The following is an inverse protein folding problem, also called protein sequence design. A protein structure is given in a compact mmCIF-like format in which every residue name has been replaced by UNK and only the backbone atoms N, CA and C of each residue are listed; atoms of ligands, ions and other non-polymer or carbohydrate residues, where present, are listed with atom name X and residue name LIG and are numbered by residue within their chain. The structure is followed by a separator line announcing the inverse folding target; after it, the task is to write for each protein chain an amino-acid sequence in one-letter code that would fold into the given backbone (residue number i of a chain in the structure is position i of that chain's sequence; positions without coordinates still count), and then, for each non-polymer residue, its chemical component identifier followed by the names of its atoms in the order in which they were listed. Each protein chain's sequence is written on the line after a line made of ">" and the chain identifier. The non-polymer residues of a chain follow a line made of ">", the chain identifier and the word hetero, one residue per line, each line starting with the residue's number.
data_IF_088442201196
#
_entry.id   IF_088442201196
#
_cell.length_a   1.000
_cell.length_b   1.000
_cell.length_c   1.000
_cell.angle_alpha   90.00
_cell.angle_beta   90.00
_cell.angle_gamma   90.00
#
_symmetry.space_group_name_H-M   'P 1'
#
loop_
_entity.id
_entity.type
_entity.pdbx_description
1 polymer ?
#
# COMPACT_ATOMS: atom_id res chain seq x y z
N UNK A 1 -4.32 13.79 -21.73
CA UNK A 1 -4.17 12.11 -20.15
C UNK A 1 -3.64 11.18 -20.94
N UNK A 2 -2.55 10.57 -20.74
CA UNK A 2 -2.37 9.72 -21.58
C UNK A 2 -3.20 8.45 -20.78
N UNK A 3 -3.46 7.27 -21.60
CA UNK A 3 -3.75 5.99 -22.06
C UNK A 3 -3.14 5.20 -20.77
N UNK A 4 -1.64 5.33 -20.41
CA UNK A 4 -1.20 4.79 -19.19
C UNK A 4 -1.75 5.26 -18.02
N UNK A 5 -1.91 6.71 -17.38
CA UNK A 5 -2.55 7.36 -16.40
C UNK A 5 -4.04 6.83 -16.52
N UNK A 6 -4.56 6.60 -17.69
CA UNK A 6 -6.16 6.49 -17.67
C UNK A 6 -5.82 4.77 -17.14
N UNK A 7 -4.94 3.97 -17.62
CA UNK A 7 -5.21 2.08 -17.04
C UNK A 7 -4.75 2.21 -15.67
N UNK A 8 -3.71 2.76 -15.19
CA UNK A 8 -3.07 3.26 -13.63
C UNK A 8 -4.30 3.62 -12.85
N UNK A 9 -5.14 4.61 -13.08
CA UNK A 9 -6.37 5.26 -13.13
C UNK A 9 -7.50 3.88 -12.74
N UNK A 10 -7.89 3.22 -13.68
CA UNK A 10 -8.81 1.93 -14.14
C UNK A 10 -8.37 0.75 -12.82
N UNK A 11 -6.82 0.42 -12.86
CA UNK A 11 -6.40 -0.16 -12.18
C UNK A 11 -6.65 -0.07 -10.87
N UNK A 12 -6.30 1.05 -10.32
CA UNK A 12 -7.05 1.30 -8.42
C UNK A 12 -7.86 1.67 -8.15
N UNK A 13 -9.07 2.13 -9.29
CA UNK A 13 -10.71 1.96 -9.05
C UNK A 13 -10.98 0.63 -9.25
N UNK A 14 -10.30 -0.46 -10.13
CA UNK A 14 -10.92 -1.78 -10.34
C UNK A 14 -10.03 -2.22 -8.34
N UNK A 15 -8.98 -2.28 -8.54
CA UNK A 15 -8.91 -2.71 -7.01
C UNK A 15 -9.15 -2.08 -5.88
N UNK A 16 -9.79 -1.13 -5.70
CA UNK A 16 -11.05 -0.44 -4.75
C UNK A 16 -12.36 -1.05 -4.54
N UNK A 17 -12.35 -1.41 -6.03
CA UNK A 17 -13.90 -2.06 -6.31
C UNK A 17 -13.70 -3.70 -5.84
N UNK A 18 -13.17 -4.31 -6.22
CA UNK A 18 -12.65 -5.33 -5.90
C UNK A 18 -12.26 -5.56 -4.36
N UNK A 19 -11.80 -4.71 -3.85
CA UNK A 19 -11.60 -4.63 -2.36
C UNK A 19 -12.96 -4.44 -1.95
N UNK A 20 -13.57 -3.65 -2.22
CA UNK A 20 -15.03 -3.34 -1.67
C UNK A 20 -15.68 -4.78 -1.92
N UNK A 21 -16.40 -5.16 -3.40
CA UNK A 21 -16.79 -6.47 -3.17
C UNK A 21 -16.39 -7.14 -2.42
N UNK A 22 -15.50 -7.76 -1.84
CA UNK A 22 -14.66 -9.20 -1.33
C UNK A 22 -15.22 -8.49 -0.15
N UNK A 23 -14.90 -6.96 0.72
CA UNK A 23 -15.35 -6.93 1.92
C UNK A 23 -16.82 -7.02 2.29
N UNK A 24 -17.94 -6.23 1.43
CA UNK A 24 -18.91 -6.60 1.52
C UNK A 24 -19.38 -8.09 1.58
N UNK A 25 -18.92 -9.02 0.51
CA UNK A 25 -19.39 -10.69 0.34
C UNK A 25 -18.97 -11.24 2.08
N UNK A 26 -17.95 -10.81 2.51
CA UNK A 26 -17.32 -11.41 3.81
C UNK A 26 -17.78 -11.27 4.46
N UNK A 27 -18.86 -10.10 4.43
CA UNK A 27 -19.44 -9.25 5.92
C UNK A 27 -20.84 -9.76 5.81
N UNK A 28 -21.27 -9.92 4.67
CA UNK A 28 -23.11 -10.59 4.75
C UNK A 28 -23.07 -11.69 4.37
N UNK A 29 -21.98 -12.89 4.28
CA UNK A 29 -22.47 -14.21 4.16
C UNK A 29 -21.75 -15.40 5.78
N UNK A 30 -22.32 -14.34 7.07
CA UNK A 30 -22.42 -15.42 7.71
C UNK A 30 -23.98 -15.94 8.20
N UNK A 31 -24.17 -17.04 8.58
CA UNK A 31 -25.32 -17.76 8.24
C UNK A 31 -26.58 -17.07 8.79
N UNK A 32 -27.34 -17.08 8.62
CA UNK A 32 -28.51 -16.30 9.14
C UNK A 32 -28.75 -16.68 10.38
N UNK A 33 -28.69 -18.05 10.86
CA UNK A 33 -28.76 -19.03 12.13
C UNK A 33 -27.76 -18.88 13.57
N UNK A 34 -26.63 -18.45 12.46
CA UNK A 34 -25.14 -17.42 13.77
C UNK A 34 -25.38 -16.21 14.09
N UNK A 35 -26.46 -15.27 13.46
CA UNK A 35 -26.45 -13.90 13.42
C UNK A 35 -27.42 -13.53 14.27
N UNK A 36 -28.24 -14.52 14.55
CA UNK A 36 -28.98 -13.93 16.00
C UNK A 36 -28.13 -13.94 17.28
N UNK A 37 -27.32 -15.19 17.49
CA UNK A 37 -26.65 -15.12 18.89
C UNK A 37 -25.24 -14.24 18.64
N UNK A 38 -24.97 -13.56 17.55
CA UNK A 38 -23.36 -12.84 17.31
C UNK A 38 -24.05 -11.56 17.02
N UNK A 39 -25.09 -10.96 17.42
CA UNK A 39 -25.84 -9.80 17.07
C UNK A 39 -25.10 -8.20 17.47
N UNK A 40 -24.23 -7.99 18.77
CA UNK A 40 -23.46 -7.13 19.10
C UNK A 40 -22.47 -6.84 18.33
N UNK A 41 -21.37 -7.82 18.92
CA UNK A 41 -19.77 -8.47 18.05
C UNK A 41 -20.34 -8.41 16.04
N UNK A 42 -21.64 -8.70 15.33
CA UNK A 42 -21.25 -8.86 14.31
C UNK A 42 -22.08 -7.52 13.45
N UNK A 43 -22.52 -6.76 14.67
CA UNK A 43 -23.22 -5.47 14.01
C UNK A 43 -21.89 -4.29 14.43
N UNK A 44 -21.04 -4.65 15.33
CA UNK A 44 -19.75 -3.64 15.45
C UNK A 44 -18.70 -4.20 14.33
N UNK A 45 -18.28 -5.90 13.89
CA UNK A 45 -17.80 -5.64 13.28
C UNK A 45 -18.07 -5.13 11.44
N UNK A 46 -19.09 -5.45 11.42
CA UNK A 46 -19.70 -4.97 10.44
C UNK A 46 -20.18 -3.50 10.10
N UNK A 47 -20.03 -2.58 11.08
CA UNK A 47 -19.74 -0.94 11.19
C UNK A 47 -18.17 -0.59 11.22
N UNK A 48 -17.74 -1.26 11.85
CA UNK A 48 -16.32 -1.03 11.68
C UNK A 48 -15.79 -1.44 9.98
N UNK A 49 -15.80 -2.28 9.37
CA UNK A 49 -15.48 -2.83 7.59
C UNK A 49 -16.38 -1.69 7.16
N UNK A 50 -17.69 -0.87 7.50
CA UNK A 50 -18.10 0.20 6.00
C UNK A 50 -17.30 1.60 6.79
N UNK A 51 -17.10 2.08 7.90
CA UNK A 51 -16.37 2.89 7.94
C UNK A 51 -14.88 3.17 7.88
N UNK A 52 -14.54 1.71 7.76
CA UNK A 52 -12.75 1.36 7.22
C UNK A 52 -13.05 1.95 5.58
N UNK A 53 -13.94 1.64 5.09
CA UNK A 53 -14.17 1.44 3.68
C UNK A 53 -14.70 2.89 3.39
N UNK A 54 -15.61 3.48 4.21
CA UNK A 54 -15.83 5.22 4.19
C UNK A 54 -14.39 5.87 4.09
N UNK A 55 -13.72 5.59 4.89
CA UNK A 55 -12.79 6.47 5.10
C UNK A 55 -11.61 6.40 4.13
N UNK A 56 -11.25 4.70 3.58
CA UNK A 56 -10.34 4.83 2.18
C UNK A 56 -10.66 5.75 1.21
N UNK A 57 -11.84 5.31 0.73
CA UNK A 57 -13.03 5.96 -0.20
C UNK A 57 -12.67 7.54 -0.27
N UNK A 58 -12.75 7.91 1.27
CA UNK A 58 -12.98 9.76 1.23
C UNK A 58 -11.42 10.23 0.89
N UNK A 59 -9.96 8.99 2.24
CA UNK A 59 -9.15 9.95 1.35
C UNK A 59 -8.58 9.49 -0.22
N UNK A 60 -9.15 8.41 -0.62
CA UNK A 60 -8.75 8.34 -1.83
C UNK A 60 -9.55 9.57 -2.79
N UNK A 61 -10.29 9.87 -2.99
CA UNK A 61 -11.19 11.07 -3.32
C UNK A 61 -10.63 12.64 -2.56
N UNK A 62 -9.93 12.58 -1.72
CA UNK A 62 -9.60 14.08 -1.32
C UNK A 62 -8.14 13.74 -1.89
N UNK A 63 -6.96 12.51 -1.89
CA UNK A 63 -5.82 12.58 -2.76
C UNK A 63 -6.02 13.15 -4.11
N UNK A 64 -6.98 12.40 -4.93
CA UNK A 64 -7.45 12.51 -6.14
C UNK A 64 -8.05 14.01 -6.76
N UNK A 65 -8.36 14.66 -5.88
CA UNK A 65 -9.19 16.04 -5.94
C UNK A 65 -8.12 17.22 -5.44
N UNK A 66 -7.51 17.16 -4.34
CA UNK A 66 -6.33 18.10 -3.62
C UNK A 66 -4.81 17.43 -3.90
N UNK A 67 -4.54 16.82 -4.89
CA UNK A 67 -3.23 15.67 -4.61
C UNK A 67 -2.72 17.01 -6.03
N UNK A 68 -3.44 17.68 -6.93
CA UNK A 68 -3.05 18.59 -7.73
C UNK A 68 -2.58 20.00 -7.30
N UNK A 69 -3.12 20.36 -6.35
CA UNK A 69 -3.17 21.48 -5.24
C UNK A 69 -2.29 21.06 -4.75
N UNK A 70 -2.25 20.16 -3.61
CA UNK A 70 -0.66 19.71 -2.82
C UNK A 70 0.17 19.73 -3.68
N UNK A 71 0.65 19.11 -4.75
CA UNK A 71 1.53 19.33 -5.69
C UNK A 71 2.35 20.50 -5.93
N UNK A 72 1.32 21.47 -5.95
CA UNK A 72 1.26 22.91 -6.67
C UNK A 72 2.08 23.46 -5.46
N UNK A 73 1.35 23.37 -3.85
CA UNK A 73 1.77 24.07 -3.12
C UNK A 73 2.84 23.32 -2.68
N UNK A 74 3.67 22.50 -2.74
CA UNK A 74 5.10 21.72 -2.41
C UNK A 74 5.95 22.01 -3.99
N UNK A 75 5.71 22.57 -4.63
CA UNK A 75 6.44 22.77 -5.83
C UNK A 75 7.20 24.19 -5.69
N UNK A 76 5.73 25.12 -5.50
CA UNK A 76 6.24 26.26 -5.03
C UNK A 76 7.52 26.56 -3.77
N UNK A 77 7.70 25.62 -3.08
CA UNK A 77 8.74 25.46 -1.73
C UNK A 77 9.62 24.52 -2.03
N UNK A 78 9.77 23.80 -3.29
CA UNK A 78 10.64 23.12 -3.73
C UNK A 78 11.43 22.91 -4.80
N UNK A 79 11.00 24.57 -5.59
CA UNK A 79 11.71 25.11 -6.80
C UNK A 79 10.43 24.24 -7.81
N UNK A 80 10.86 25.37 -9.13
CA UNK A 80 9.79 25.58 -9.86
C UNK A 80 9.21 24.08 -10.75
N UNK A 81 9.87 22.72 -10.10
CA UNK A 81 9.85 21.93 -10.85
C UNK A 81 9.38 20.58 -10.10
N UNK A 82 8.59 20.73 -8.72
CA UNK A 82 8.04 19.43 -7.94
C UNK A 82 7.72 18.38 -8.55
N UNK A 83 8.41 17.50 -7.53
CA UNK A 83 7.38 16.07 -8.35
C UNK A 83 6.40 15.56 -9.23
N UNK A 84 6.27 16.13 -10.14
CA UNK A 84 4.94 15.74 -11.02
C UNK A 84 4.43 14.44 -10.47
N UNK A 85 3.08 14.49 -10.10
CA UNK A 85 2.79 12.86 -9.91
C UNK A 85 2.89 12.30 -8.46
N UNK A 86 3.18 13.06 -7.45
CA UNK A 86 3.86 12.44 -6.36
C UNK A 86 2.47 12.38 -5.80
N UNK A 87 1.65 13.07 -5.84
CA UNK A 87 0.29 12.89 -4.98
C UNK A 87 -0.24 11.62 -5.42
N UNK A 88 -0.02 10.78 -6.71
CA UNK A 88 -0.11 9.59 -7.40
C UNK A 88 0.03 8.52 -6.73
N UNK A 89 1.49 8.78 -6.83
CA UNK A 89 2.53 8.11 -5.77
C UNK A 89 2.38 7.70 -4.33
N UNK A 90 1.85 8.08 -3.94
CA UNK A 90 1.95 8.41 -2.01
C UNK A 90 0.20 7.55 -2.45
N UNK A 91 -0.59 7.69 -2.82
CA UNK A 91 -1.57 7.21 -2.84
C UNK A 91 -1.79 5.84 -2.19
N UNK A 92 -1.82 4.96 -2.85
CA UNK A 92 -1.57 3.40 -2.58
C UNK A 92 -1.35 3.64 -0.55
N UNK A 93 -0.17 4.10 -0.02
CA UNK A 93 0.39 4.33 0.98
C UNK A 93 -0.68 5.00 1.71
N UNK A 94 -1.61 5.69 1.21
CA UNK A 94 -2.26 6.93 2.42
C UNK A 94 -3.55 6.55 2.62
N UNK A 95 -4.04 5.43 1.64
CA UNK A 95 -5.28 4.21 2.07
C UNK A 95 -4.84 3.56 2.78
N UNK A 96 -3.70 3.04 3.00
CA UNK A 96 -3.28 1.87 3.92
C UNK A 96 -3.45 2.51 5.28
N UNK A 97 -2.57 3.68 5.31
CA UNK A 97 -2.69 4.14 6.67
C UNK A 97 -3.82 4.75 7.09
N UNK A 98 -4.60 5.32 6.36
CA UNK A 98 -5.91 5.55 6.52
C UNK A 98 -6.64 4.24 7.25
N UNK A 99 -6.61 3.23 6.36
CA UNK A 99 -7.52 1.62 6.38
C UNK A 99 -7.14 1.56 7.91
N UNK A 100 -5.11 1.61 8.25
CA UNK A 100 -4.77 0.78 9.31
C UNK A 100 -5.20 2.16 10.58
N UNK A 101 -4.94 3.22 10.39
CA UNK A 101 -5.84 3.86 11.25
C UNK A 101 -7.07 3.47 12.34
N UNK A 102 -8.13 3.52 10.66
CA UNK A 102 -9.59 3.45 11.04
C UNK A 102 -9.99 1.75 11.63
N UNK A 103 -9.35 1.40 11.20
CA UNK A 103 -8.59 -0.17 12.10
C UNK A 103 -8.64 -0.56 13.67
N UNK A 104 -7.49 0.78 13.91
CA UNK A 104 -6.92 0.50 15.23
C UNK A 104 -7.72 1.48 16.36
N UNK A 105 -8.31 2.88 15.64
CA UNK A 105 -9.58 3.45 16.45
C UNK A 105 -10.66 2.21 16.81
N UNK A 106 -11.21 1.30 15.79
CA UNK A 106 -12.17 0.13 15.54
C UNK A 106 -11.64 -0.73 17.35
N UNK A 107 -10.11 -1.44 17.00
CA UNK A 107 -9.77 -2.49 17.27
C UNK A 107 -10.23 -1.79 19.37
N UNK A 108 -9.85 -0.47 19.27
CA UNK A 108 -10.09 0.39 21.09
C UNK A 108 -11.16 0.63 21.45
N UNK A 109 -12.47 0.64 20.23
CA UNK A 109 -13.78 0.46 20.68
C UNK A 109 -15.07 -0.78 21.07
N UNK A 110 -14.12 -1.87 20.93
CA UNK A 110 -15.16 -3.22 21.57
C UNK A 110 -15.88 -3.30 22.48
N UNK A 111 -17.19 -3.50 22.66
CA UNK A 111 -18.01 -3.64 23.60
C UNK A 111 -16.70 -4.60 24.92
N UNK A 112 -16.96 -3.34 25.97
CA UNK A 112 -15.94 -4.13 26.75
C UNK A 112 -17.14 -5.20 27.96
N UNK A 113 -16.90 -6.08 28.74
CA UNK A 113 -17.49 -7.31 29.41
C UNK A 113 -18.19 -5.83 30.60
N UNK A 114 -19.91 -6.12 31.08
CA UNK A 114 -20.26 -5.60 31.61
C UNK A 114 -19.99 -6.14 33.24
N UNK A 115 -19.37 -7.56 33.48
CA UNK A 115 -19.36 -8.39 34.43
C UNK A 115 -17.86 -7.98 35.30
N UNK A 116 -18.21 -7.93 36.59
CA UNK A 116 -17.14 -7.64 37.10
C UNK A 116 -16.40 -8.87 37.27
N UNK A 117 -17.10 -10.11 37.19
CA UNK A 117 -16.02 -11.47 37.45
C UNK A 117 -15.25 -11.69 35.30
N UNK A 118 -13.85 -11.33 35.40
CA UNK A 118 -13.18 -11.51 34.67
C UNK A 118 -12.28 -13.15 34.58
N UNK A 119 -13.26 -13.83 32.88
CA UNK A 119 -12.53 -15.42 33.54
C UNK A 119 -11.42 -15.09 32.60
N UNK A 120 -10.15 -15.08 33.21
CA UNK A 120 -8.61 -15.15 32.79
C UNK A 120 -8.72 -16.46 31.64
N UNK A 121 -8.44 -16.57 30.75
CA UNK A 121 -7.87 -17.46 29.75
C UNK A 121 -6.40 -17.37 30.16
N UNK A 122 -5.81 -18.34 30.89
CA UNK A 122 -4.06 -18.33 31.39
C UNK A 122 -3.45 -19.10 29.98
N UNK A 123 -3.55 -18.77 28.77
CA UNK A 123 -3.31 -19.26 28.03
C UNK A 123 -2.65 -17.61 26.95
N UNK A 124 -1.40 -18.27 27.00
CA UNK A 124 -0.34 -17.17 26.85
C UNK A 124 -0.48 -16.24 24.83
N UNK A 125 -0.84 -15.08 25.44
CA UNK A 125 -1.69 -13.75 24.35
C UNK A 125 -0.28 -13.81 23.30
N UNK A 126 0.45 -14.06 22.51
CA UNK A 126 1.04 -14.08 21.54
C UNK A 126 0.41 -13.46 19.92
N UNK A 127 1.12 -12.43 19.30
CA UNK A 127 0.27 -11.67 18.31
C UNK A 127 0.73 -12.61 17.56
N UNK A 128 1.79 -13.75 17.57
CA UNK A 128 2.08 -14.75 16.13
C UNK A 128 1.18 -15.72 16.20
N UNK A 129 0.40 -15.62 17.30
CA UNK A 129 -0.68 -16.90 17.04
C UNK A 129 -2.03 -16.52 16.00
N UNK A 130 -2.02 -14.87 15.94
CA UNK A 130 -3.00 -14.43 15.64
C UNK A 130 -3.28 -14.39 14.21
N UNK A 131 -1.68 -13.40 13.65
CA UNK A 131 -0.96 -12.59 12.98
C UNK A 131 -0.56 -13.81 11.60
N UNK A 132 -0.95 -13.79 10.53
CA UNK A 132 -0.38 -14.80 9.26
C UNK A 132 1.27 -14.74 8.99
N UNK A 133 1.95 -15.19 9.57
CA UNK A 133 3.74 -15.10 9.72
C UNK A 133 3.74 -14.92 8.10
N UNK A 134 3.17 -15.24 7.11
CA UNK A 134 3.96 -15.20 5.66
C UNK A 134 2.84 -14.47 5.19
N UNK A 135 2.20 -13.54 5.82
CA UNK A 135 1.56 -12.08 5.39
C UNK A 135 2.59 -10.78 5.61
N UNK A 136 2.92 -11.15 7.21
CA UNK A 136 3.79 -10.56 7.83
C UNK A 136 5.22 -10.34 7.10
N UNK A 137 5.38 -11.35 6.75
CA UNK A 137 6.73 -11.55 6.00
C UNK A 137 7.34 -11.17 4.88
N UNK A 138 5.78 -10.93 3.51
CA UNK A 138 5.89 -10.26 2.42
C UNK A 138 5.15 -8.70 2.54
N UNK A 139 5.04 -8.32 3.86
CA UNK A 139 4.62 -7.01 4.18
C UNK A 139 6.40 -6.68 4.17
N UNK A 140 7.19 -6.82 5.31
CA UNK A 140 8.37 -6.77 5.19
C UNK A 140 9.62 -6.78 4.03
N UNK A 141 8.94 -7.80 3.30
CA UNK A 141 9.50 -8.05 2.11
C UNK A 141 9.63 -6.70 1.20
N UNK A 142 8.34 -6.32 0.92
CA UNK A 142 7.83 -4.98 0.30
C UNK A 142 8.44 -3.81 0.72
N UNK A 143 8.50 -3.72 2.11
CA UNK A 143 9.23 -2.34 2.75
C UNK A 143 10.80 -2.62 2.59
N UNK A 144 11.06 -3.29 2.39
CA UNK A 144 12.32 -3.61 2.39
C UNK A 144 12.79 -3.67 0.40
N UNK A 145 12.13 -4.60 -0.30
CA UNK A 145 12.34 -3.81 -1.87
C UNK A 145 11.70 -2.20 -1.97
N UNK A 146 11.44 -1.38 -1.29
CA UNK A 146 10.57 -0.15 -1.63
C UNK A 146 12.19 0.95 -0.89
N UNK A 147 12.58 0.41 0.12
CA UNK A 147 13.72 1.49 0.67
C UNK A 147 15.06 1.18 -0.14
N UNK A 148 15.32 0.02 -0.48
CA UNK A 148 16.44 -0.38 -1.61
C UNK A 148 16.29 0.57 -2.79
N UNK A 149 15.04 0.15 -3.14
CA UNK A 149 14.98 1.02 -4.63
C UNK A 149 14.71 2.16 -4.27
N UNK A 150 13.99 3.01 -3.80
CA UNK A 150 14.19 4.59 -3.25
C UNK A 150 15.24 4.97 -2.72
N UNK A 151 16.30 4.02 -1.99
CA UNK A 151 17.67 4.47 -2.08
C UNK A 151 18.56 4.40 -3.01
N UNK A 152 17.97 3.60 -3.69
CA UNK A 152 19.03 3.70 -5.33
C UNK A 152 18.77 4.77 -5.91
N UNK A 153 17.40 4.66 -6.07
CA UNK A 153 17.24 6.17 -7.18
C UNK A 153 16.88 7.21 -6.83
N UNK A 154 17.38 7.43 -5.23
CA UNK A 154 17.57 8.48 -4.77
C UNK A 154 19.29 9.35 -4.77
N UNK A 155 20.09 8.27 -5.06
CA UNK A 155 21.61 8.51 -5.58
C UNK A 155 21.54 8.59 -6.94
N UNK A 156 21.17 8.54 -7.78
CA UNK A 156 20.87 8.21 -8.99
C UNK A 156 20.25 9.38 -9.54
N UNK A 157 19.32 10.01 -9.22
CA UNK A 157 18.50 11.30 -9.87
C UNK A 157 18.59 12.14 -9.28
N UNK A 158 19.10 13.11 -10.42
CA UNK A 158 19.35 14.75 -10.42
C UNK A 158 17.87 15.21 -10.98
N UNK A 159 17.29 16.14 -9.75
CA UNK A 159 16.07 16.92 -9.95
C UNK A 159 14.93 16.07 -10.48
N UNK A 160 14.69 14.83 -9.27
CA UNK A 160 14.08 13.96 -10.06
C UNK A 160 13.48 13.69 -11.68
N UNK A 161 14.91 13.30 -12.44
CA UNK A 161 14.74 12.64 -13.48
C UNK A 161 15.99 11.70 -13.33
N UNK A 162 16.48 11.11 -14.29
CA UNK A 162 17.35 9.91 -14.70
C UNK A 162 18.30 10.91 -16.09
N UNK A 163 19.12 11.20 -15.42
CA UNK A 163 20.29 11.61 -16.48
C UNK A 163 21.29 10.99 -17.03
N UNK A 164 21.71 10.52 -18.04
CA UNK A 164 22.67 9.47 -18.62
C UNK A 164 23.37 10.63 -19.46
N UNK A 165 24.72 10.84 -19.49
CA UNK A 165 25.73 10.97 -20.53
C UNK A 165 26.24 10.11 -21.35
N UNK A 166 26.29 10.27 -22.69
CA UNK A 166 26.78 9.67 -23.88
C UNK A 166 27.60 10.36 -24.58
N UNK A 167 28.44 9.60 -25.05
CA UNK A 167 29.68 10.46 -25.82
C UNK A 167 29.70 9.87 -27.77
N UNK A 168 29.95 10.76 -28.46
CA UNK A 168 29.40 10.69 -29.92
C UNK A 168 29.66 9.17 -30.63
N UNK A 169 30.75 8.59 -29.67
CA UNK A 169 30.37 6.85 -30.35
C UNK A 169 29.52 6.00 -30.29
N UNK A 170 28.35 6.50 -28.87
CA UNK A 170 27.44 5.43 -28.48
C UNK A 170 26.34 5.64 -29.85
N UNK A 171 26.28 4.03 -30.35
CA UNK A 171 25.24 3.51 -31.48
C UNK A 171 23.76 3.91 -31.50
N UNK A 172 23.65 3.84 -29.77
CA UNK A 172 21.94 4.81 -29.28
C UNK A 172 21.48 6.03 -29.75
N UNK A 173 22.61 6.64 -30.07
CA UNK A 173 22.06 8.04 -30.38
C UNK A 173 23.00 8.57 -31.61
N UNK A 174 23.50 7.95 -32.60
CA UNK A 174 24.15 8.21 -33.54
C UNK A 174 22.99 8.68 -34.38
N UNK A 175 22.04 8.74 -34.53
CA UNK A 175 20.62 9.57 -35.05
C UNK A 175 20.76 11.05 -34.33
N UNK A 176 21.43 11.65 -33.32
CA UNK A 176 21.58 12.85 -32.72
C UNK A 176 22.73 13.57 -32.77
N UNK A 177 24.13 12.99 -33.07
CA UNK A 177 25.41 13.31 -33.03
C UNK A 177 25.97 13.01 -34.50
N UNK A 178 26.17 14.98 -34.25
CA UNK A 178 27.05 15.30 -35.61
C UNK A 178 28.53 14.55 -35.99
N UNK A 179 29.23 14.10 -34.82
CA UNK A 179 30.25 13.84 -33.94
C UNK A 179 30.81 13.27 -33.56
N UNK A 180 31.81 12.64 -33.52
CA UNK A 180 33.13 11.75 -32.16
C UNK A 180 32.94 12.63 -30.72
N UNK A 181 32.98 14.00 -31.16
CA UNK A 181 33.45 14.62 -29.81
C UNK A 181 32.58 15.21 -29.40
N UNK A 182 31.03 14.89 -30.11
CA UNK A 182 29.69 15.61 -29.41
C UNK A 182 29.49 15.00 -28.14
N UNK A 183 28.86 15.36 -26.96
CA UNK A 183 28.36 14.40 -25.85
C UNK A 183 26.77 14.89 -25.60
N UNK A 184 26.09 14.24 -25.39
CA UNK A 184 24.60 14.03 -25.49
C UNK A 184 24.46 13.73 -23.73
N UNK A 185 23.50 13.97 -23.54
CA UNK A 185 22.71 14.51 -21.88
C UNK A 185 21.42 14.07 -22.26
N UNK A 186 21.12 12.42 -22.10
CA UNK A 186 19.51 12.28 -22.12
C UNK A 186 18.85 12.10 -20.84
N UNK A 187 17.75 12.75 -20.66
CA UNK A 187 17.47 13.01 -19.52
C UNK A 187 15.53 12.64 -19.38
N UNK A 188 15.57 11.60 -18.48
CA UNK A 188 14.39 11.13 -18.55
C UNK A 188 13.47 11.18 -17.30
N UNK A 189 12.30 11.51 -16.81
CA UNK A 189 11.12 11.59 -15.75
C UNK A 189 9.82 11.55 -16.06
N UNK A 190 9.41 10.89 -14.91
CA UNK A 190 9.38 10.69 -13.10
C UNK A 190 10.38 9.96 -13.15
N UNK A 191 11.53 10.38 -12.56
CA UNK A 191 12.61 8.92 -11.92
C UNK A 191 12.64 9.52 -10.52
N UNK A 192 12.05 8.01 -9.60
CA UNK A 192 11.70 8.73 -7.81
C UNK A 192 13.32 8.86 -6.90
N UNK A 193 13.38 9.82 -7.54
CA UNK A 193 14.32 10.24 -6.57
C UNK A 193 14.45 10.73 -5.29
N UNK A 194 15.16 11.41 -4.57
CA UNK A 194 14.56 11.51 -2.54
C UNK A 194 13.63 12.90 -2.53
N UNK A 195 12.76 13.31 -3.72
CA UNK A 195 11.93 14.41 -3.56
C UNK A 195 10.42 13.29 -3.91
N UNK A 196 10.54 11.88 -3.98
CA UNK A 196 9.20 10.80 -3.96
C UNK A 196 9.52 10.38 -2.71
N UNK A 197 11.14 9.54 -2.85
CA UNK A 197 11.82 8.62 -1.83
C UNK A 197 11.02 9.19 0.03
N UNK A 198 11.38 10.20 0.24
CA UNK A 198 11.57 10.99 1.43
C UNK A 198 9.59 10.26 1.78
N UNK A 199 9.00 11.42 1.07
CA UNK A 199 7.57 10.92 1.77
C UNK A 199 6.78 9.52 1.70
N UNK A 200 7.56 8.54 0.60
CA UNK A 200 7.12 7.42 0.48
C UNK A 200 7.61 6.80 1.42
N UNK A 201 8.90 7.09 1.95
CA UNK A 201 9.61 6.05 3.23
C UNK A 201 8.77 6.97 4.51
N UNK A 202 8.38 8.06 4.62
CA UNK A 202 7.53 8.19 5.80
C UNK A 202 6.61 7.67 5.91
N UNK A 203 5.36 7.88 4.73
CA UNK A 203 4.25 7.26 5.12
C UNK A 203 4.19 5.45 5.26
N UNK A 204 5.21 4.78 4.36
CA UNK A 204 5.16 3.07 4.78
C UNK A 204 5.54 3.02 6.15
N UNK A 205 6.57 4.19 6.70
CA UNK A 205 6.99 3.87 8.30
C UNK A 205 5.60 4.02 9.43
N UNK A 206 4.85 5.18 8.54
CA UNK A 206 3.65 5.23 9.58
C UNK A 206 2.62 4.01 9.35
N UNK A 207 2.62 3.69 8.12
CA UNK A 207 1.31 2.65 7.79
C UNK A 207 2.28 1.13 9.15
N UNK A 208 3.43 1.19 8.87
CA UNK A 208 4.11 -0.02 9.78
C UNK A 208 3.77 -0.16 11.64
N UNK A 209 3.68 1.57 11.75
CA UNK A 209 3.52 1.92 13.31
C UNK A 209 2.19 1.53 13.49
N UNK A 210 0.85 1.83 12.78
CA UNK A 210 -0.48 1.67 12.22
C UNK A 210 -0.54 0.00 12.98
N UNK A 211 -0.07 -0.43 12.00
CA UNK A 211 -0.71 -2.21 11.97
C UNK A 211 0.61 -2.60 13.12
N UNK A 212 1.69 -2.38 13.55
CA UNK A 212 1.95 -2.73 14.27
C UNK A 212 1.08 -2.76 16.06
N UNK A 213 0.76 -1.26 15.76
CA UNK A 213 -0.10 -0.82 17.19
C UNK A 213 -1.82 -1.45 16.79
N UNK A 214 -2.39 -1.36 15.67
CA UNK A 214 -3.71 -2.54 15.32
C UNK A 214 -3.28 -3.73 15.73
N UNK A 215 -2.06 -4.42 15.35
CA UNK A 215 -2.07 -5.82 15.96
C UNK A 215 -1.64 -5.95 17.58
N UNK A 216 -1.49 -5.06 18.16
CA UNK A 216 -1.23 -5.37 19.08
C UNK A 216 -2.50 -4.65 19.92
N UNK A 217 -3.14 -4.40 19.78
CA UNK A 217 -4.91 -3.94 20.43
C UNK A 217 -5.78 -5.33 20.07
N UNK A 218 -5.73 -5.82 18.98
CA UNK A 218 -6.04 -6.91 18.67
C UNK A 218 -5.76 -8.20 20.00
N UNK A 219 -4.45 -7.92 20.16
CA UNK A 219 -3.81 -9.29 20.95
C UNK A 219 -4.80 -8.75 22.78
N UNK A 220 -4.76 -7.51 22.75
CA UNK A 220 -4.87 -7.08 24.06
C UNK A 220 -6.39 -6.91 24.60
N UNK A 221 -7.36 -6.49 23.11
CA UNK A 221 -8.65 -6.38 23.46
C UNK A 221 -9.13 -7.32 24.49
N UNK A 222 -10.34 -7.26 25.72
CA UNK A 222 -11.19 -8.31 26.20
C UNK A 222 -11.76 -9.55 24.98
N UNK A 223 -12.26 -10.64 25.80
CA UNK A 223 -12.90 -11.47 24.64
C UNK A 223 -14.24 -10.75 24.71
N UNK A 224 -14.85 -11.26 23.66
CA UNK A 224 -16.41 -10.49 23.22
C UNK A 224 -17.13 -10.99 24.33
N UNK A 225 -17.96 -10.32 25.24
CA UNK A 225 -19.21 -11.05 26.09
C UNK A 225 -19.89 -12.30 25.14
N UNK A 226 -20.36 -13.45 25.65
CA UNK A 226 -21.41 -14.08 25.13
C UNK A 226 -20.28 -14.97 24.00
N UNK A 227 -19.31 -15.07 23.91
CA UNK A 227 -18.58 -15.69 22.49
C UNK A 227 -17.62 -16.74 22.86
N UNK A 228 -17.98 -18.02 22.64
CA UNK A 228 -16.41 -18.99 22.58
C UNK A 228 -15.36 -18.66 22.43
N UNK A 229 -14.34 -19.14 23.11
CA UNK A 229 -12.96 -18.34 22.74
C UNK A 229 -12.63 -18.99 21.67
N UNK A 230 -13.23 -19.96 20.57
CA UNK A 230 -12.68 -20.23 18.99
C UNK A 230 -12.92 -19.40 18.30
N UNK A 231 -14.57 -18.49 18.29
CA UNK A 231 -14.67 -17.94 17.68
C UNK A 231 -14.39 -16.75 18.15
N UNK A 232 -13.88 -15.79 19.19
CA UNK A 232 -13.14 -15.07 19.45
C UNK A 232 -11.66 -14.75 18.81
N UNK A 233 -10.88 -16.00 19.31
CA UNK A 233 -9.78 -16.75 18.07
C UNK A 233 -10.19 -15.79 16.61
N UNK A 234 -11.08 -16.77 16.12
CA UNK A 234 -11.45 -16.03 14.64
C UNK A 234 -11.91 -14.78 14.26
N UNK A 235 -11.93 -14.09 15.27
CA UNK A 235 -12.36 -12.76 14.99
C UNK A 235 -11.13 -12.22 15.27
N UNK A 236 -10.53 -12.50 15.91
CA UNK A 236 -8.78 -11.95 16.21
C UNK A 236 -8.12 -12.08 14.55
N UNK A 237 -7.87 -13.19 14.51
CA UNK A 237 -7.16 -13.76 13.11
C UNK A 237 -7.49 -13.00 11.78
N UNK A 238 -9.50 -12.84 11.94
CA UNK A 238 -9.97 -11.90 10.96
C UNK A 238 -8.94 -10.71 10.99
N UNK A 239 -9.56 -10.15 11.78
CA UNK A 239 -8.98 -8.34 12.19
C UNK A 239 -7.14 -8.96 11.57
N UNK A 240 -6.43 -9.49 12.09
CA UNK A 240 -4.92 -9.37 11.73
C UNK A 240 -4.62 -9.59 10.45
N UNK A 241 -5.51 -10.91 9.49
CA UNK A 241 -5.58 -10.87 8.60
C UNK A 241 -5.95 -9.59 7.24
N UNK A 242 -7.08 -8.95 7.87
CA UNK A 242 -7.27 -7.67 7.27
C UNK A 242 -6.48 -6.67 6.94
N UNK A 243 -5.86 -6.02 8.30
CA UNK A 243 -4.75 -5.10 8.53
C UNK A 243 -3.70 -5.33 7.90
N UNK A 244 -3.34 -6.58 7.43
CA UNK A 244 -2.33 -7.07 6.97
C UNK A 244 -2.27 -6.85 5.65
N UNK A 245 -3.18 -7.68 5.02
CA UNK A 245 -3.88 -7.54 3.73
C UNK A 245 -3.63 -6.01 3.00
N UNK A 246 -4.45 -5.73 3.88
CA UNK A 246 -4.59 -4.13 3.23
C UNK A 246 -3.04 -3.49 3.01
N UNK A 247 -2.00 -3.38 4.45
CA UNK A 247 -0.68 -3.03 4.18
C UNK A 247 0.30 -3.42 3.27
N UNK A 248 0.41 -5.00 3.04
CA UNK A 248 1.13 -5.51 1.98
C UNK A 248 0.54 -4.98 0.90
N UNK A 249 -0.76 -4.64 0.51
CA UNK A 249 -1.37 -4.13 -1.12
C UNK A 249 -0.66 -2.84 -1.28
N UNK A 250 -0.63 -2.17 0.08
CA UNK A 250 -0.30 -1.01 -0.30
C UNK A 250 0.96 -0.29 -0.31
N UNK A 251 1.96 -1.41 0.26
CA UNK A 251 3.25 -1.28 -0.42
C UNK A 251 3.67 -2.19 -1.21
N UNK A 252 3.14 -3.29 -1.84
CA UNK A 252 3.57 -3.61 -2.90
C UNK A 252 2.85 -2.69 -3.92
N UNK A 253 1.80 -2.32 -4.23
CA UNK A 253 1.16 -1.15 -5.17
C UNK A 253 2.27 -0.48 -5.32
N UNK A 254 2.98 0.38 -4.18
CA UNK A 254 3.21 1.53 -4.23
C UNK A 254 4.65 1.17 -4.67
N UNK A 255 5.71 0.06 -4.44
CA UNK A 255 6.58 -0.51 -5.19
C UNK A 255 6.73 -0.97 -6.26
N UNK A 256 5.50 -1.71 -7.18
CA UNK A 256 5.26 -1.96 -8.29
C UNK A 256 5.20 -0.48 -9.11
N UNK A 257 4.45 0.19 -8.28
CA UNK A 257 4.32 1.86 -9.33
C UNK A 257 5.70 2.28 -9.35
N UNK A 258 6.81 2.80 -8.10
CA UNK A 258 7.79 3.17 -8.56
C UNK A 258 8.99 2.67 -9.44
N UNK A 259 8.62 1.01 -9.29
CA UNK A 259 9.41 0.53 -10.13
C UNK A 259 9.36 0.65 -11.81
N UNK A 260 8.13 0.96 -12.39
CA UNK A 260 7.26 1.35 -13.24
C UNK A 260 7.75 2.47 -14.09
N UNK A 261 8.15 3.55 -12.86
CA UNK A 261 8.41 4.50 -13.03
C UNK A 261 9.87 4.70 -13.74
N UNK A 262 10.46 3.90 -12.59
CA UNK A 262 12.20 3.22 -13.16
C UNK A 262 12.45 2.80 -14.62
N UNK A 263 11.40 1.94 -14.57
CA UNK A 263 11.36 1.46 -16.30
C UNK A 263 11.15 2.40 -16.91
N UNK A 264 10.00 2.88 -16.96
CA UNK A 264 9.72 4.45 -18.15
C UNK A 264 10.85 4.99 -18.15
N UNK A 265 11.71 5.38 -17.15
CA UNK A 265 12.30 6.33 -17.40
C UNK A 265 14.25 5.95 -18.16
N UNK A 266 13.88 4.70 -17.62
CA UNK A 266 15.49 3.52 -18.25
C UNK A 266 15.33 3.49 -20.15
N UNK A 267 13.97 3.46 -20.10
CA UNK A 267 13.46 3.54 -21.64
C UNK A 267 13.81 4.63 -22.47
N UNK A 268 13.02 5.67 -21.34
CA UNK A 268 13.28 7.47 -21.75
C UNK A 268 14.55 7.51 -22.39
N UNK A 269 15.65 7.15 -21.85
CA UNK A 269 17.34 7.20 -21.52
C UNK A 269 17.92 6.19 -22.41
N UNK A 270 17.20 5.50 -23.51
CA UNK A 270 17.60 4.50 -24.36
C UNK A 270 18.55 2.92 -23.78
N UNK A 271 17.87 2.66 -22.21
CA UNK A 271 18.31 1.61 -21.72
C UNK A 271 17.31 0.47 -21.68
N UNK A 272 17.09 0.22 -22.48
CA UNK A 272 15.27 -0.38 -23.03
C UNK A 272 15.53 -1.69 -22.62
N UNK A 273 16.53 -2.63 -22.49
CA UNK A 273 16.78 -3.97 -21.90
C UNK A 273 16.57 -4.05 -20.55
N UNK A 274 17.51 -3.03 -19.53
CA UNK A 274 16.88 -2.62 -18.04
C UNK A 274 15.60 -2.53 -17.72
N UNK A 275 15.16 -1.28 -18.90
CA UNK A 275 14.14 -0.93 -18.43
C UNK A 275 12.97 -2.11 -19.13
N UNK A 276 12.93 -2.63 -20.06
CA UNK A 276 12.36 -3.81 -19.78
C UNK A 276 12.47 -5.11 -18.83
N UNK A 277 13.53 -5.23 -18.19
CA UNK A 277 13.64 -5.99 -17.37
C UNK A 277 13.17 -5.52 -15.68
N UNK A 278 13.58 -4.07 -15.50
CA UNK A 278 12.36 -3.47 -14.19
C UNK A 278 11.09 -3.66 -14.90
N UNK A 279 10.40 -3.66 -15.64
CA UNK A 279 9.01 -3.65 -15.96
C UNK A 279 8.37 -5.19 -15.71
N UNK A 280 9.57 -5.95 -15.95
CA UNK A 280 9.05 -7.56 -15.59
C UNK A 280 8.71 -7.45 -14.43
N UNK A 281 9.69 -7.01 -13.54
CA UNK A 281 9.91 -6.74 -11.77
C UNK A 281 8.77 -6.37 -11.17
N UNK A 282 8.16 -5.14 -11.89
CA UNK A 282 7.22 -4.12 -11.78
C UNK A 282 5.30 -5.42 -11.90
N UNK A 283 5.95 -6.13 -12.89
CA UNK A 283 4.56 -6.64 -13.02
C UNK A 283 4.36 -7.88 -12.21
N UNK A 284 5.62 -8.38 -11.70
CA UNK A 284 5.92 -10.03 -10.99
C UNK A 284 4.83 -9.27 -9.81
N UNK A 285 5.87 -8.10 -9.07
CA UNK A 285 5.17 -7.21 -7.29
C UNK A 285 4.10 -7.32 -7.94
N UNK A 286 3.53 -6.68 -8.53
CA UNK A 286 1.75 -6.36 -8.82
C UNK A 286 1.16 -7.57 -8.40
N UNK A 287 1.06 -8.43 -10.00
CA UNK A 287 1.01 -9.78 -9.64
C UNK A 287 1.07 -10.57 -8.49
N UNK A 288 2.27 -10.87 -7.64
CA UNK A 288 1.90 -11.22 -6.20
C UNK A 288 1.48 -10.67 -5.36
N UNK A 289 1.35 -9.31 -5.29
CA UNK A 289 0.59 -8.44 -4.35
C UNK A 289 -1.16 -8.14 -4.59
N UNK A 290 -1.59 -8.93 -5.61
CA UNK A 290 -3.00 -9.00 -5.68
C UNK A 290 -3.26 -10.43 -5.49
N UNK A 291 -2.65 -11.48 -5.48
CA UNK A 291 -2.96 -12.95 -5.42
C UNK A 291 -2.51 -13.51 -4.03
N UNK A 292 -1.63 -12.27 -3.15
CA UNK A 292 -1.52 -12.26 -1.95
C UNK A 292 -2.82 -11.88 -0.98
N UNK A 293 -3.04 -10.47 -1.39
CA UNK A 293 -4.21 -9.88 -1.58
C UNK A 293 -5.35 -11.16 -1.28
N UNK A 294 -5.50 -11.74 -2.64
CA UNK A 294 -7.14 -12.76 -2.98
C UNK A 294 -6.83 -13.51 -1.90
N UNK A 295 -5.50 -14.27 -1.22
CA UNK A 295 -5.62 -15.55 -0.14
C UNK A 295 -5.78 -14.70 1.05
N UNK A 296 -5.42 -13.11 1.13
CA UNK A 296 -5.85 -12.80 2.30
C UNK A 296 -6.90 -13.17 2.91
N UNK A 297 -8.00 -12.81 1.72
CA UNK A 297 -9.54 -12.66 2.08
C UNK A 297 -10.26 -13.94 1.38
N UNK A 298 -9.50 -14.83 1.18
CA UNK A 298 -10.02 -16.22 0.81
C UNK A 298 -10.37 -16.50 2.36
N UNK A 299 -11.49 -17.18 2.72
CA UNK A 299 -11.86 -18.05 3.75
C UNK A 299 -11.46 -19.77 3.57
N UNK A 300 -10.54 -19.83 4.55
CA UNK A 300 -10.43 -21.07 5.17
C UNK A 300 -11.33 -21.45 6.11
#
# INVERSE_FOLDING_TARGET
>A
MSIELLLVLLAFVGLGAVASRVFTRTVLLTDAGQAALLSPAANHGRRRAAVAFAGAAAVTGILLLAGPWLAHAVAGRVGPTGPTGLSLALTPLAIGVAHAGVFLAAERTWPRPAAPVREATLRPRSYTRFAPRWLAAIACAWIVGLAVTLAWTGTVATDNQLQVGYDGSDPRWADQVTGPADFVIAAAGPFPGWGYGVPTLILAAALAVLVWLTLREVQRRPAVPGLEGALDDGLRRTSARQVLGVAQAALGVTLAGNLFFVSSALRGVRLASEGVAVLVLAIAVAATTLTVLGLAIRRR
#
